data_IF_855264688773
#
_entry.id   IF_855264688773
#
_cell.length_a   1.000
_cell.length_b   1.000
_cell.length_c   1.000
_cell.angle_alpha   90.00
_cell.angle_beta   90.00
_cell.angle_gamma   90.00
#
_symmetry.space_group_name_H-M   'P 1'
#
loop_
_entity.id
_entity.type
_entity.pdbx_description
1 polymer ?
#
# COMPACT_ATOMS: atom_id res chain seq x y z
N UNK A 1 -16.45 -3.24 -7.02
CA UNK A 1 -15.62 -2.55 -5.83
C UNK A 1 -13.62 -2.71 -6.73
N UNK A 2 -12.89 -1.89 -6.52
CA UNK A 2 -11.71 -2.09 -7.15
C UNK A 2 -10.73 -2.57 -6.22
N UNK A 3 -9.56 -3.52 -6.62
CA UNK A 3 -8.71 -3.74 -5.40
C UNK A 3 -6.90 -3.74 -5.59
N UNK A 4 -6.57 -3.20 -4.74
CA UNK A 4 -5.29 -2.57 -4.82
C UNK A 4 -4.45 -3.12 -3.68
N UNK A 5 -3.33 -4.13 -4.64
CA UNK A 5 -2.19 -4.53 -3.30
C UNK A 5 -1.18 -3.99 -2.92
N UNK A 6 -0.63 -4.07 -1.78
CA UNK A 6 0.47 -3.61 -1.35
C UNK A 6 1.23 -4.93 -1.01
N UNK A 7 2.79 -4.77 -1.74
CA UNK A 7 4.10 -5.80 -1.17
C UNK A 7 4.74 -5.22 -0.24
N UNK A 8 5.39 -5.54 0.54
CA UNK A 8 6.61 -4.96 1.29
C UNK A 8 7.45 -5.91 1.50
N UNK A 9 8.70 -6.12 2.02
CA UNK A 9 9.55 -6.74 3.05
C UNK A 9 9.48 -6.50 4.01
N UNK A 10 8.74 -5.69 4.58
CA UNK A 10 8.64 -5.35 6.44
C UNK A 10 7.11 -4.82 6.77
N UNK A 11 6.92 -5.96 7.89
CA UNK A 11 5.56 -5.81 8.59
C UNK A 11 5.48 -4.44 8.98
N UNK A 12 5.88 -3.59 9.19
CA UNK A 12 5.89 -2.06 10.09
C UNK A 12 5.03 -1.29 8.74
N UNK A 13 5.93 -1.55 7.37
CA UNK A 13 5.09 -0.86 6.30
C UNK A 13 3.47 -0.99 6.44
N UNK A 14 3.03 -1.76 6.98
CA UNK A 14 1.44 -2.56 7.23
C UNK A 14 0.65 -1.78 8.26
N UNK A 15 1.77 -1.04 9.25
CA UNK A 15 1.53 -1.26 10.85
C UNK A 15 1.06 0.76 10.39
N UNK A 16 2.49 0.96 9.60
CA UNK A 16 2.23 2.47 9.63
C UNK A 16 1.43 3.56 7.98
N UNK A 17 0.94 2.28 7.23
CA UNK A 17 0.04 2.26 6.41
C UNK A 17 -1.39 2.67 6.86
N UNK A 18 -1.74 1.73 7.76
CA UNK A 18 -2.84 1.55 8.68
C UNK A 18 -2.68 3.27 9.71
N UNK A 19 -1.60 3.74 10.38
CA UNK A 19 -1.61 4.79 11.35
C UNK A 19 -1.91 5.95 10.25
N UNK A 20 -1.51 6.06 8.98
CA UNK A 20 -1.76 6.76 7.94
C UNK A 20 -3.32 7.48 7.67
N UNK A 21 -3.84 6.21 7.14
CA UNK A 21 -5.31 5.99 6.91
C UNK A 21 -6.13 6.49 8.22
N UNK A 22 -5.57 5.91 9.45
CA UNK A 22 -6.40 6.43 10.31
C UNK A 22 -6.20 8.39 11.05
N UNK A 23 -5.10 8.71 10.47
CA UNK A 23 -4.97 9.92 10.51
C UNK A 23 -4.74 11.25 9.88
N UNK A 24 -5.40 10.23 8.29
CA UNK A 24 -5.74 10.47 6.84
C UNK A 24 -7.10 11.87 6.86
N UNK A 25 -6.90 13.09 7.18
CA UNK A 25 -8.24 13.85 7.12
C UNK A 25 -9.32 13.82 6.34
N UNK A 26 -9.05 13.39 5.01
CA UNK A 26 -10.03 13.12 4.25
C UNK A 26 -10.71 11.65 4.44
N UNK A 27 -10.52 10.77 5.22
CA UNK A 27 -10.77 9.89 5.77
C UNK A 27 -11.28 9.98 7.13
N UNK A 28 -12.66 8.85 6.92
CA UNK A 28 -13.15 8.81 8.69
C UNK A 28 -13.25 7.04 9.00
N UNK A 29 -12.32 6.95 9.83
CA UNK A 29 -12.95 5.27 10.38
C UNK A 29 -14.51 5.29 10.74
N UNK A 30 -14.97 3.64 10.23
CA UNK A 30 -16.39 3.86 10.41
C UNK A 30 -16.57 2.71 11.20
N UNK A 31 -16.05 1.59 10.68
CA UNK A 31 -16.40 0.49 11.15
C UNK A 31 -15.02 -0.18 11.58
N UNK A 32 -15.08 -1.56 12.14
CA UNK A 32 -13.52 -2.07 12.29
C UNK A 32 -14.02 -3.21 12.40
N UNK A 33 -13.69 -4.69 12.00
CA UNK A 33 -13.94 -6.02 12.09
C UNK A 33 -12.32 -6.41 12.31
N UNK A 34 -12.42 -7.61 12.50
CA UNK A 34 -11.18 -8.92 12.82
C UNK A 34 -9.72 -8.68 11.93
N UNK A 35 -9.80 -8.34 10.52
CA UNK A 35 -9.23 -8.28 9.25
C UNK A 35 -9.14 -7.12 8.77
N UNK A 36 -10.03 -6.54 9.00
CA UNK A 36 -10.66 -5.18 8.26
C UNK A 36 -11.26 -4.02 8.78
N UNK A 37 -10.83 -2.73 8.19
CA UNK A 37 -11.21 -1.32 8.40
C UNK A 37 -11.57 -0.90 7.54
N UNK A 38 -13.16 -0.06 8.02
CA UNK A 38 -13.80 0.29 6.78
C UNK A 38 -13.48 1.91 6.86
N UNK A 39 -13.66 3.08 6.48
CA UNK A 39 -13.25 4.06 5.62
C UNK A 39 -14.14 4.87 5.21
N UNK A 40 -15.02 6.00 5.48
CA UNK A 40 -16.03 6.67 4.59
C UNK A 40 -15.20 7.87 4.58
N UNK A 41 -15.56 8.66 3.55
CA UNK A 41 -14.87 9.55 2.69
C UNK A 41 -15.33 11.43 3.92
N UNK A 42 -14.71 11.72 4.48
CA UNK A 42 -15.15 12.67 5.84
C UNK A 42 -16.00 13.87 5.21
N UNK A 43 -15.94 14.26 3.54
CA UNK A 43 -16.79 14.95 3.28
C UNK A 43 -17.99 14.61 2.48
N UNK A 44 -18.38 13.50 2.10
CA UNK A 44 -19.60 12.99 1.28
C UNK A 44 -20.40 11.80 1.82
N UNK A 45 -19.82 11.00 3.27
CA UNK A 45 -20.21 10.24 4.27
C UNK A 45 -20.35 9.06 3.44
N UNK A 46 -19.52 9.16 1.91
CA UNK A 46 -20.10 7.49 1.15
C UNK A 46 -18.64 7.00 1.74
N UNK A 47 -18.95 5.39 1.31
CA UNK A 47 -17.56 4.53 1.87
C UNK A 47 -16.38 4.47 0.87
N UNK A 48 -15.70 4.81 1.03
CA UNK A 48 -14.53 5.03 0.13
C UNK A 48 -12.92 4.07 0.12
N UNK A 49 -12.57 3.65 1.41
CA UNK A 49 -11.78 2.43 0.96
C UNK A 49 -11.99 1.17 2.45
N UNK A 50 -11.51 0.51 2.12
CA UNK A 50 -11.53 -1.10 2.60
C UNK A 50 -10.66 -1.20 3.08
N UNK A 51 -10.18 -1.57 4.37
CA UNK A 51 -8.85 -1.42 4.29
C UNK A 51 -8.80 -3.07 4.85
N UNK A 52 -8.05 -4.43 4.36
CA UNK A 52 -7.84 -5.33 4.29
C UNK A 52 -6.40 -6.05 4.65
N UNK A 53 -6.54 -5.93 5.89
CA UNK A 53 -4.89 -6.53 6.64
C UNK A 53 -4.81 -7.93 6.39
N UNK A 54 -5.15 -8.49 5.67
CA UNK A 54 -4.72 -10.32 5.80
C UNK A 54 -3.26 -10.13 5.69
N UNK A 55 -2.86 -11.36 6.60
CA UNK A 55 -1.70 -11.60 7.00
C UNK A 55 -1.51 -12.74 6.18
N UNK A 56 -1.45 -13.02 4.67
CA UNK A 56 -1.11 -13.91 3.62
C UNK A 56 -0.30 -15.29 3.83
N UNK A 57 -0.22 -16.19 3.92
CA UNK A 57 0.45 -17.23 3.46
C UNK A 57 0.74 -16.98 1.96
N UNK A 58 2.32 -16.66 1.85
CA UNK A 58 2.52 -16.92 0.41
C UNK A 58 2.46 -18.28 0.10
N UNK A 59 2.43 -19.22 0.39
CA UNK A 59 2.30 -20.79 -0.04
C UNK A 59 0.90 -20.95 -0.64
N UNK A 60 -0.23 -20.45 -0.35
CA UNK A 60 -0.99 -20.92 -0.17
C UNK A 60 -2.09 -19.52 -1.36
N UNK A 61 -2.31 -18.33 -0.57
CA UNK A 61 -3.19 -17.65 -0.80
C UNK A 61 -2.53 -16.46 -2.48
N UNK A 62 -1.29 -16.84 -2.11
CA UNK A 62 -0.12 -15.36 -3.26
C UNK A 62 0.13 -16.41 -4.42
N UNK A 63 0.12 -17.87 -4.26
CA UNK A 63 -0.01 -19.10 -5.61
C UNK A 63 -1.22 -19.11 -6.16
N UNK A 64 -2.59 -19.06 -5.36
CA UNK A 64 -3.75 -18.97 -5.88
C UNK A 64 -4.63 -17.26 -6.83
N UNK A 65 -3.93 -16.94 -5.95
CA UNK A 65 -4.55 -14.93 -6.31
C UNK A 65 -3.69 -14.47 -7.19
N UNK A 66 -2.52 -15.01 -7.49
CA UNK A 66 -1.50 -14.23 -8.76
C UNK A 66 -1.52 -15.20 -9.73
N UNK A 67 -1.25 -14.59 -10.84
CA UNK A 67 -0.62 -14.78 -11.94
C UNK A 67 0.81 -16.21 -11.96
N UNK A 68 0.70 -16.87 -12.57
CA UNK A 68 2.30 -16.98 -12.86
C UNK A 68 3.29 -16.34 -12.95
N UNK A 69 3.18 -15.23 -13.91
CA UNK A 69 3.75 -14.13 -14.75
C UNK A 69 4.07 -13.07 -13.40
N UNK A 70 2.64 -12.66 -12.67
CA UNK A 70 2.88 -11.81 -11.45
C UNK A 70 3.48 -12.42 -10.77
N UNK A 71 3.73 -13.77 -9.88
CA UNK A 71 4.70 -14.33 -9.01
C UNK A 71 6.09 -13.88 -9.09
N UNK A 72 6.69 -14.29 -10.80
CA UNK A 72 7.79 -14.36 -10.79
C UNK A 72 8.05 -12.89 -10.90
N UNK A 73 7.26 -11.69 -11.30
CA UNK A 73 7.63 -10.40 -10.79
C UNK A 73 8.21 -10.18 -9.51
N UNK A 74 6.91 -10.36 -8.54
CA UNK A 74 7.08 -10.14 -7.23
C UNK A 74 8.09 -10.60 -6.40
N UNK A 75 8.09 -12.06 -6.53
CA UNK A 75 9.43 -13.21 -5.77
C UNK A 75 10.55 -12.30 -6.37
N UNK A 76 11.05 -12.03 -7.95
CA UNK A 76 12.12 -11.28 -8.20
C UNK A 76 12.13 -9.71 -7.76
N UNK A 77 11.07 -9.21 -7.86
CA UNK A 77 11.54 -7.48 -6.56
C UNK A 77 12.12 -8.03 -5.91
N UNK A 78 11.26 -9.20 -4.66
CA UNK A 78 11.82 -9.17 -3.08
C UNK A 78 12.91 -10.34 -3.08
N UNK A 79 13.98 -10.29 -3.63
CA UNK A 79 14.97 -11.41 -4.16
C UNK A 79 14.93 -12.94 -4.11
N UNK A 80 13.58 -13.04 -4.44
CA UNK A 80 13.17 -14.90 -3.06
C UNK A 80 13.03 -14.81 -2.00
N UNK A 81 13.21 -13.32 -1.19
CA UNK A 81 12.82 -13.44 0.25
C UNK A 81 11.16 -13.45 0.47
N UNK A 82 11.17 -13.63 2.05
CA UNK A 82 9.47 -13.54 2.51
C UNK A 82 9.04 -11.93 2.23
N UNK A 83 7.95 -11.94 1.57
CA UNK A 83 6.93 -10.33 1.45
C UNK A 83 6.05 -10.75 2.86
N UNK A 84 5.19 -9.47 3.04
CA UNK A 84 4.47 -9.10 3.45
C UNK A 84 3.49 -8.81 1.81
N UNK A 85 1.64 -8.97 2.31
CA UNK A 85 1.09 -8.09 1.63
C UNK A 85 -0.25 -7.74 2.28
N UNK A 86 -0.91 -6.33 1.82
CA UNK A 86 -2.66 -6.38 2.41
C UNK A 86 -3.01 -5.33 1.41
N UNK A 87 -4.51 -5.35 1.21
CA UNK A 87 -5.27 -5.03 0.46
C UNK A 87 -6.04 -3.56 0.74
N UNK A 88 -5.66 -3.05 -0.13
CA UNK A 88 -7.00 -1.68 -0.01
C UNK A 88 -7.86 -1.55 -1.37
N UNK A 89 -10.07 -1.95 -0.92
CA UNK A 89 -10.85 -2.22 -1.84
C UNK A 89 -11.36 -0.67 -2.14
N UNK A 90 -11.35 0.12 -3.17
CA UNK A 90 -11.70 1.52 -3.56
C UNK A 90 -12.93 1.42 -4.43
N UNK A 91 -13.58 2.66 -4.09
CA UNK A 91 -14.45 3.19 -5.38
C UNK A 91 -14.04 3.76 -6.36
N UNK A 92 -13.95 5.02 -5.94
CA UNK A 92 -12.99 6.37 -6.51
C UNK A 92 -11.73 6.51 -6.58
N UNK A 93 -11.33 6.38 -8.41
CA UNK A 93 -10.39 6.04 -8.37
C UNK A 93 -9.36 7.65 -8.62
N UNK A 94 -9.49 8.89 -8.57
CA UNK A 94 -9.36 9.44 -8.25
C UNK A 94 -9.22 9.84 -7.26
N UNK A 95 -9.33 9.34 -5.76
CA UNK A 95 -9.64 9.58 -4.56
C UNK A 95 -8.28 8.72 -3.69
N UNK A 96 -8.55 7.23 -4.78
CA UNK A 96 -7.37 6.64 -4.37
C UNK A 96 -5.95 7.44 -4.88
N UNK A 97 -5.79 8.19 -5.90
CA UNK A 97 -4.60 8.68 -6.48
C UNK A 97 -4.25 9.39 -5.74
N UNK A 98 -5.39 10.53 -5.26
CA UNK A 98 -4.60 11.43 -4.14
C UNK A 98 -4.38 10.46 -2.54
N UNK A 99 -4.91 9.95 -2.25
CA UNK A 99 -4.48 8.39 -1.37
C UNK A 99 -2.62 8.46 -1.38
N UNK A 100 -2.31 7.87 -2.63
CA UNK A 100 -1.34 6.79 -2.95
C UNK A 100 -0.33 8.22 -2.89
N UNK A 101 -0.33 9.77 -3.35
CA UNK A 101 0.55 10.50 -3.55
C UNK A 101 0.44 11.18 -2.17
N UNK A 102 -0.58 11.45 -1.47
CA UNK A 102 -0.38 11.90 0.15
C UNK A 102 0.38 11.11 1.04
N UNK A 103 0.24 9.51 0.76
CA UNK A 103 1.46 8.39 1.46
C UNK A 103 2.08 8.29 1.04
N UNK A 104 2.74 8.75 0.28
CA UNK A 104 3.99 8.95 -0.67
C UNK A 104 4.66 9.80 0.18
N UNK A 105 4.17 10.74 0.17
CA UNK A 105 4.85 12.06 1.01
C UNK A 105 5.10 11.55 2.37
N UNK A 106 3.81 10.89 3.33
CA UNK A 106 4.12 10.65 4.66
C UNK A 106 5.15 9.87 5.00
N UNK A 107 5.62 9.02 3.84
CA UNK A 107 6.68 8.15 4.33
C UNK A 107 8.30 8.44 3.82
N UNK A 108 8.07 9.36 2.93
CA UNK A 108 9.40 10.02 2.32
C UNK A 108 10.53 10.34 3.08
N UNK A 109 10.02 10.70 4.62
CA UNK A 109 11.44 11.04 5.52
C UNK A 109 11.64 9.97 6.06
N UNK A 110 11.07 8.79 6.25
CA UNK A 110 11.60 7.65 7.07
C UNK A 110 12.34 6.79 6.58
N UNK A 111 13.65 6.81 6.48
CA UNK A 111 14.43 6.03 6.33
C UNK A 111 14.53 4.64 6.42
N UNK A 112 13.72 4.35 7.82
CA UNK A 112 13.56 2.59 8.22
C UNK A 112 11.79 2.14 7.50
N UNK A 113 11.03 3.07 6.69
CA UNK A 113 10.22 2.80 5.39
C UNK A 113 10.62 3.09 4.62
N UNK A 114 11.61 3.27 4.14
CA UNK A 114 12.45 3.24 2.67
C UNK A 114 12.55 1.40 2.49
N UNK A 115 11.72 0.71 2.27
CA UNK A 115 10.91 -0.40 2.20
C UNK A 115 10.53 -0.32 0.65
N UNK A 116 11.21 -0.77 -0.62
CA UNK A 116 10.67 -1.46 -1.65
C UNK A 116 9.34 -1.99 -1.49
N UNK A 117 8.11 -0.98 -1.68
CA UNK A 117 6.82 -1.59 -1.98
C UNK A 117 6.32 -1.72 -3.51
N UNK A 118 5.85 -3.15 -3.81
CA UNK A 118 5.00 -3.30 -4.94
C UNK A 118 3.77 -2.85 -4.91
N UNK A 119 3.43 -2.60 -5.82
CA UNK A 119 1.71 -2.17 -5.96
C UNK A 119 0.85 -2.76 -7.45
N UNK A 120 0.00 -3.53 -7.05
CA UNK A 120 -0.78 -4.35 -7.96
C UNK A 120 -1.93 -4.05 -7.99
N UNK A 121 -2.66 -3.40 -9.23
CA UNK A 121 -3.82 -3.25 -9.32
C UNK A 121 -4.61 -4.40 -10.27
N UNK A 122 -5.79 -4.31 -10.02
CA UNK A 122 -7.14 -5.65 -10.64
C UNK A 122 -6.59 -5.86 -12.55
N UNK A 123 -5.81 -4.70 -13.04
CA UNK A 123 -5.59 -4.80 -14.22
C UNK A 123 -3.90 -5.74 -14.23
N UNK A 124 -4.16 -6.12 -12.98
CA UNK A 124 -2.04 -6.67 -13.40
C UNK A 124 -1.07 -6.06 -13.85
N UNK A 125 -1.25 -4.54 -13.47
CA UNK A 125 -0.11 -3.42 -13.27
C UNK A 125 -0.27 -3.54 -12.46
N UNK A 126 1.78 -3.49 -12.75
CA UNK A 126 2.69 -3.38 -11.19
C UNK A 126 2.78 -2.06 -11.07
N UNK A 127 3.51 -1.04 -10.69
CA UNK A 127 3.92 -0.32 -10.03
C UNK A 127 5.20 -0.65 -8.94
N UNK A 128 6.09 -0.39 -9.26
CA UNK A 128 7.39 -0.29 -8.09
C UNK A 128 7.08 0.90 -7.03
N UNK A 129 6.91 1.24 -6.33
CA UNK A 129 7.36 2.37 -5.28
C UNK A 129 8.32 2.30 -4.14
N UNK A 130 9.66 3.50 -4.95
CA UNK A 130 10.61 3.62 -4.29
C UNK A 130 10.43 4.65 -3.70
N UNK A 131 10.54 4.58 -2.19
CA UNK A 131 10.20 5.90 -1.44
C UNK A 131 11.80 6.82 -1.53
N UNK A 132 13.10 6.09 -2.03
CA UNK A 132 13.96 6.93 -2.37
C UNK A 132 13.88 8.88 -2.54
N UNK A 133 14.28 9.48 -0.92
CA UNK A 133 14.98 10.97 -1.54
C UNK A 133 15.02 11.22 -3.25
N UNK A 134 14.48 12.38 -3.59
CA UNK A 134 15.07 12.85 -4.93
C UNK A 134 16.45 13.14 -5.07
N UNK A 135 16.92 12.35 -6.35
CA UNK A 135 18.44 12.45 -6.11
C UNK A 135 19.22 13.64 -5.66
N UNK A 136 19.53 14.01 -4.22
CA UNK A 136 20.17 15.39 -4.51
C UNK A 136 19.65 16.53 -4.34
N UNK A 137 19.33 17.48 -3.33
CA UNK A 137 19.30 18.69 -2.70
C UNK A 137 21.10 18.44 -2.35
N UNK A 138 21.61 18.17 -2.52
CA UNK A 138 22.90 18.90 -1.87
C UNK A 138 23.35 20.21 -2.42
N UNK A 139 22.94 21.39 -1.59
CA UNK A 139 23.07 22.70 -1.51
C UNK A 139 24.64 22.65 -1.30
N UNK A 140 25.62 22.72 -2.51
CA UNK A 140 27.09 22.96 -2.18
C UNK A 140 27.78 24.64 -2.24
N UNK A 141 27.13 24.67 -1.13
CA UNK A 141 27.56 26.03 -0.71
C UNK A 141 27.64 25.96 0.92
N UNK A 142 29.07 25.48 1.36
CA UNK A 142 30.18 25.70 2.44
C UNK A 142 31.26 25.60 2.34
#
# INVERSE_FOLDING_TARGET
MKILTFFAKDKSLIDVFKVFLLTYTKLMKDFEDKDTIYFINSKTKRNEIYFHFIYNDRKMEFIRDYSVTNQKIIEKHFDDENFYFFDIQYKDVLFLNSLLIDYKKYIANDDKLNGMVLLSNENNEIEIFNPSPPPDYYDSTK
#
